data_IF_485469183281
#
_entry.id   IF_485469183281
#
_cell.length_a   1.000
_cell.length_b   1.000
_cell.length_c   1.000
_cell.angle_alpha   90.00
_cell.angle_beta   90.00
_cell.angle_gamma   90.00
#
_symmetry.space_group_name_H-M   'P 1'
#
loop_
_entity.id
_entity.type
_entity.pdbx_description
1 polymer ?
#
# COMPACT_ATOMS: atom_id res chain seq x y z
N UNK A 1 -7.66 -3.83 -7.63
CA UNK A 1 -7.81 -3.07 -8.73
C UNK A 1 -6.06 -2.13 -8.89
N UNK A 2 -5.58 -2.52 -9.80
CA UNK A 2 -4.27 -2.18 -10.21
C UNK A 2 -4.64 -1.27 -11.35
N UNK A 3 -4.33 0.08 -11.26
CA UNK A 3 -4.76 1.32 -11.91
C UNK A 3 -2.86 1.21 -13.13
N UNK A 4 -3.04 2.26 -14.34
CA UNK A 4 -1.94 2.23 -15.27
C UNK A 4 -0.69 2.99 -14.18
N UNK A 5 0.65 2.68 -14.80
CA UNK A 5 1.91 3.04 -14.13
C UNK A 5 2.32 3.04 -12.65
N UNK A 6 1.63 1.42 -12.63
CA UNK A 6 1.95 0.84 -11.07
C UNK A 6 3.15 0.33 -11.41
N UNK A 7 4.26 0.03 -10.61
CA UNK A 7 5.33 -1.51 -11.12
C UNK A 7 5.07 -2.32 -9.59
N UNK A 8 5.07 -3.28 -9.39
CA UNK A 8 4.79 -4.29 -8.44
C UNK A 8 5.68 -5.37 -8.25
N UNK A 9 6.72 -5.24 -7.26
CA UNK A 9 7.79 -6.24 -7.08
C UNK A 9 7.05 -7.91 -7.42
N UNK A 10 8.32 -8.96 -6.96
CA UNK A 10 7.77 -10.10 -6.50
C UNK A 10 7.32 -10.22 -4.85
N UNK A 11 6.37 -11.14 -5.14
CA UNK A 11 5.68 -11.60 -3.78
C UNK A 11 4.85 -10.83 -3.03
N UNK A 12 4.22 -9.71 -3.88
CA UNK A 12 3.64 -8.81 -3.36
C UNK A 12 2.20 -9.32 -3.23
N UNK A 13 1.01 -9.29 -2.34
CA UNK A 13 -0.39 -9.11 -2.06
C UNK A 13 -0.88 -8.42 -1.98
N UNK A 14 -2.23 -7.47 -2.53
CA UNK A 14 -3.21 -7.08 -3.33
C UNK A 14 -4.18 -7.21 -3.18
N UNK A 15 -5.02 -6.82 -1.73
CA UNK A 15 -6.49 -8.05 -1.79
C UNK A 15 -7.58 -6.74 -1.35
N UNK A 16 -8.37 -6.49 -2.05
CA UNK A 16 -9.48 -5.74 -1.32
C UNK A 16 -9.00 -4.25 -1.30
N UNK A 17 -8.14 -3.58 -2.71
CA UNK A 17 -7.58 -2.39 -2.38
C UNK A 17 -7.43 -2.09 -3.66
N UNK A 18 -7.22 -0.67 -4.00
CA UNK A 18 -7.34 0.15 -5.47
C UNK A 18 -5.88 0.97 -5.38
N UNK A 19 -5.21 0.37 -6.26
CA UNK A 19 -3.74 0.60 -6.73
C UNK A 19 -3.26 1.73 -7.87
N UNK A 20 -3.06 3.07 -7.68
CA UNK A 20 -2.21 3.43 -8.81
C UNK A 20 -0.96 4.01 -9.12
N UNK A 21 -0.61 4.56 -10.12
CA UNK A 21 0.86 5.71 -10.27
C UNK A 21 1.38 5.05 -8.99
N UNK A 22 2.28 3.73 -8.97
CA UNK A 22 3.25 3.90 -7.54
C UNK A 22 4.03 2.87 -7.82
N UNK A 23 5.02 2.96 -7.16
CA UNK A 23 6.24 1.47 -7.00
C UNK A 23 5.66 0.40 -5.73
N UNK A 24 5.92 -0.66 -6.11
CA UNK A 24 5.35 -1.56 -5.08
C UNK A 24 7.01 -2.44 -4.58
N UNK A 25 7.61 -2.14 -3.88
CA UNK A 25 8.78 -3.52 -4.18
C UNK A 25 8.45 -4.45 -3.29
N UNK A 26 9.21 -5.59 -2.83
CA UNK A 26 8.78 -6.93 -2.95
C UNK A 26 8.79 -7.66 -1.73
N UNK A 27 7.70 -8.96 -1.53
CA UNK A 27 7.21 -9.40 -0.34
C UNK A 27 5.98 -8.06 0.60
N UNK A 28 5.52 -6.31 0.11
CA UNK A 28 4.52 -6.03 0.43
C UNK A 28 3.58 -6.70 0.36
N UNK A 29 2.63 -6.24 1.32
CA UNK A 29 1.49 -6.80 1.71
C UNK A 29 0.11 -5.32 1.69
N UNK A 30 -0.83 -5.04 0.49
CA UNK A 30 -1.88 -3.83 0.93
C UNK A 30 -2.99 -4.86 0.67
N UNK A 31 -3.79 -4.88 1.76
CA UNK A 31 -5.07 -5.74 2.24
C UNK A 31 -6.07 -4.26 2.60
N UNK A 32 -7.22 -4.45 2.46
CA UNK A 32 -8.50 -4.04 2.67
C UNK A 32 -8.62 -2.95 2.78
N UNK A 33 -7.14 -2.44 2.07
CA UNK A 33 -7.56 -0.74 1.91
C UNK A 33 -9.13 -0.17 1.14
N UNK A 34 -9.57 0.92 1.64
CA UNK A 34 -11.10 1.00 0.75
C UNK A 34 -10.60 2.32 0.07
N UNK A 35 -9.61 3.34 0.40
CA UNK A 35 -9.21 4.31 -0.10
C UNK A 35 -8.50 4.11 -0.98
N UNK A 36 -7.95 4.82 -2.64
CA UNK A 36 -7.25 4.42 -3.23
C UNK A 36 -5.93 4.70 -2.86
N UNK A 37 -4.96 3.88 -3.62
CA UNK A 37 -3.28 4.62 -2.81
C UNK A 37 -3.16 4.65 -4.07
N UNK A 38 -2.35 5.85 -4.23
CA UNK A 38 -1.93 6.80 -5.54
C UNK A 38 -0.25 7.38 -5.31
N UNK A 39 0.45 7.34 -6.05
CA UNK A 39 1.46 8.68 -6.22
C UNK A 39 2.72 7.90 -5.01
N UNK A 40 2.44 6.67 -4.85
CA UNK A 40 3.26 6.08 -3.56
C UNK A 40 4.65 4.96 -3.49
N UNK A 41 5.76 5.16 -2.89
CA UNK A 41 7.06 3.91 -3.36
C UNK A 41 6.91 3.32 -2.07
N UNK A 42 6.48 1.84 -2.31
CA UNK A 42 6.04 1.07 -0.85
C UNK A 42 7.68 0.36 -1.09
N UNK A 43 8.65 0.53 0.12
CA UNK A 43 9.84 -0.67 0.07
C UNK A 43 9.66 -2.13 0.28
N UNK A 44 10.84 -2.89 0.17
CA UNK A 44 10.55 -4.03 0.73
C UNK A 44 9.75 -4.49 2.16
N UNK A 45 8.96 -5.81 1.73
CA UNK A 45 8.17 -6.26 2.78
C UNK A 45 7.41 -5.22 3.93
N UNK A 46 6.70 -4.26 3.16
CA UNK A 46 6.16 -3.12 3.15
C UNK A 46 4.52 -3.56 3.76
N UNK A 47 4.24 -3.06 4.76
CA UNK A 47 2.22 -3.49 5.17
C UNK A 47 1.70 -2.12 5.01
N UNK A 48 0.54 -2.27 4.29
CA UNK A 48 -0.69 -1.04 4.77
C UNK A 48 -2.02 -2.41 4.55
N UNK A 49 -2.44 -2.72 5.89
CA UNK A 49 -3.79 -3.02 6.33
C UNK A 49 -5.35 -1.91 6.59
N UNK A 50 -5.78 -2.38 5.98
CA UNK A 50 -6.94 -1.35 6.47
C UNK A 50 -7.82 -2.04 7.57
N UNK A 51 -8.59 -1.58 8.04
CA UNK A 51 -9.36 -2.11 8.95
C UNK A 51 -11.05 -1.61 8.87
N UNK A 52 -11.45 -2.73 8.41
CA UNK A 52 -13.29 -2.82 8.21
C UNK A 52 -14.12 -2.21 9.33
N UNK A 53 -13.65 -1.59 10.45
CA UNK A 53 -14.45 -1.13 11.15
C UNK A 53 -14.40 0.39 11.53
N UNK A 54 -14.84 0.79 10.94
CA UNK A 54 -15.72 2.30 11.56
C UNK A 54 -14.44 3.47 11.51
N UNK A 55 -13.18 3.55 11.32
CA UNK A 55 -12.42 4.31 12.02
C UNK A 55 -11.83 5.30 10.89
N UNK A 56 -11.90 6.34 11.44
CA UNK A 56 -10.69 7.34 10.66
C UNK A 56 -9.39 7.30 11.13
N UNK A 57 -8.77 6.52 11.43
CA UNK A 57 -7.77 5.29 11.65
C UNK A 57 -6.93 4.94 10.93
N UNK A 58 -5.60 5.63 10.41
CA UNK A 58 -4.85 4.12 9.19
C UNK A 58 -3.61 4.27 10.59
N UNK A 59 -3.23 3.01 10.80
CA UNK A 59 -2.08 1.95 11.21
C UNK A 59 -0.83 1.86 10.01
N UNK A 60 0.25 2.69 10.49
CA UNK A 60 1.18 2.14 9.56
C UNK A 60 2.30 1.68 10.31
N UNK A 61 2.94 1.02 9.78
CA UNK A 61 4.29 0.09 9.90
C UNK A 61 5.30 0.24 9.12
N UNK A 62 5.98 0.61 9.41
CA UNK A 62 7.18 0.85 8.23
C UNK A 62 8.61 0.50 8.99
N UNK A 63 9.72 -0.24 7.57
CA UNK A 63 10.66 -0.55 7.93
C UNK A 63 11.91 0.48 7.02
N UNK A 64 13.21 0.20 7.03
CA UNK A 64 13.97 0.85 6.77
C UNK A 64 14.21 1.78 5.40
N UNK A 65 14.44 3.11 5.12
CA UNK A 65 14.47 3.90 3.95
C UNK A 65 12.67 4.33 3.85
N UNK A 66 12.02 3.93 4.50
CA UNK A 66 10.41 4.36 4.35
C UNK A 66 10.45 6.25 4.69
N UNK A 67 9.01 6.45 4.12
CA UNK A 67 8.46 7.75 4.30
C UNK A 67 7.11 7.92 3.75
N UNK A 68 6.18 8.17 4.65
CA UNK A 68 4.62 8.31 4.19
C UNK A 68 4.31 10.20 4.49
N UNK A 69 3.28 10.28 3.45
CA UNK A 69 2.70 11.85 3.44
C UNK A 69 1.30 11.11 3.20
N UNK A 70 0.72 12.33 4.63
CA UNK A 70 -1.07 11.76 4.17
C UNK A 70 -1.48 13.39 4.39
N UNK A 71 -2.17 13.79 3.06
CA UNK A 71 -2.79 14.85 3.61
C UNK A 71 -4.70 14.65 3.67
#
# INVERSE_FOLDING_TARGET
HITPHTSIGRRCEIINSEVGYSIIMSDSKIKNVTDKITGSLLGNDVQIIGNNKDQSSHRFILGDQSRIEVD
#
